data_IF_227020729596
#
_entry.id   IF_227020729596
#
_cell.length_a   1.000
_cell.length_b   1.000
_cell.length_c   1.000
_cell.angle_alpha   90.00
_cell.angle_beta   90.00
_cell.angle_gamma   90.00
#
_symmetry.space_group_name_H-M   'P 1'
#
loop_
_entity.id
_entity.type
_entity.pdbx_description
1 polymer ?
#
# COMPACT_ATOMS: atom_id res chain seq x y z
N UNK A 1 -40.08 2.15 -1.34
CA UNK A 1 -38.95 1.89 -1.58
C UNK A 1 -38.25 2.51 -0.48
N UNK A 2 -37.22 1.21 0.05
CA UNK A 2 -36.85 1.37 1.61
C UNK A 2 -35.55 2.66 1.35
N UNK A 3 -35.49 3.84 2.06
CA UNK A 3 -34.84 5.19 1.77
C UNK A 3 -33.31 4.29 2.34
N UNK A 4 -32.07 4.63 0.96
CA UNK A 4 -31.13 4.05 1.33
C UNK A 4 -30.06 5.37 2.12
N UNK A 5 -29.94 4.35 3.19
CA UNK A 5 -29.23 5.17 4.15
C UNK A 5 -28.22 6.09 3.76
N UNK A 6 -28.60 7.36 4.85
CA UNK A 6 -26.98 8.58 4.27
C UNK A 6 -26.15 8.31 4.77
N UNK A 7 -25.14 8.41 4.23
CA UNK A 7 -23.50 8.09 4.34
C UNK A 7 -22.81 9.13 3.90
N UNK A 8 -21.56 9.42 5.14
CA UNK A 8 -20.49 10.33 4.81
C UNK A 8 -19.85 10.37 3.60
N UNK A 9 -19.48 8.89 2.98
CA UNK A 9 -19.30 8.85 1.89
C UNK A 9 -19.66 8.60 0.33
N UNK A 10 -19.47 9.23 -0.46
CA UNK A 10 -20.59 8.79 -1.86
C UNK A 10 -19.82 9.08 -2.77
N UNK A 11 -19.66 8.20 -3.97
CA UNK A 11 -20.99 7.04 -4.33
C UNK A 11 -20.85 5.75 -3.13
N UNK A 12 -21.85 5.16 -2.79
CA UNK A 12 -21.44 3.81 -1.80
C UNK A 12 -20.54 2.80 -2.70
N UNK A 13 -20.01 2.12 -1.68
CA UNK A 13 -19.08 1.26 -2.03
C UNK A 13 -19.66 0.27 -3.37
N UNK A 14 -21.70 -0.22 -3.46
CA UNK A 14 -22.09 -1.11 -4.61
C UNK A 14 -22.26 -0.12 -5.71
N UNK A 15 -22.29 1.61 -5.70
CA UNK A 15 -23.04 1.88 -7.03
C UNK A 15 -21.53 2.37 -7.80
N UNK A 16 -20.12 2.55 -6.99
CA UNK A 16 -18.87 2.68 -7.54
C UNK A 16 -17.95 2.45 -6.68
N UNK A 17 -17.46 1.38 -7.03
CA UNK A 17 -16.07 0.82 -5.71
C UNK A 17 -14.78 1.79 -6.05
N UNK A 18 -13.94 2.29 -7.11
CA UNK A 18 -13.36 2.88 -7.49
C UNK A 18 -13.33 3.87 -6.60
N UNK A 19 -14.18 4.83 -7.09
CA UNK A 19 -13.99 6.31 -6.55
C UNK A 19 -14.75 6.49 -4.92
N UNK A 20 -15.49 5.74 -4.69
CA UNK A 20 -15.73 5.12 -3.08
C UNK A 20 -14.49 4.85 -1.96
N UNK A 21 -13.54 4.03 -2.86
CA UNK A 21 -12.13 3.76 -2.25
C UNK A 21 -11.14 5.07 -2.23
N UNK A 22 -11.67 5.73 -3.24
CA UNK A 22 -10.58 6.97 -2.83
C UNK A 22 -10.88 8.01 -1.93
N UNK A 23 -12.64 7.84 -1.72
CA UNK A 23 -13.32 8.91 -1.13
C UNK A 23 -13.06 8.58 0.29
N UNK A 24 -12.97 7.18 0.83
CA UNK A 24 -12.54 6.86 2.02
C UNK A 24 -11.22 7.07 2.06
N UNK A 25 -10.18 6.90 1.69
CA UNK A 25 -8.77 7.06 1.86
C UNK A 25 -8.62 8.27 1.97
N UNK A 26 -9.01 9.41 1.39
CA UNK A 26 -9.46 10.52 1.66
C UNK A 26 -9.80 11.29 2.60
N UNK A 27 -10.88 11.01 2.99
CA UNK A 27 -12.04 11.30 4.46
C UNK A 27 -11.43 10.71 5.24
N UNK A 28 -10.83 10.08 5.58
CA UNK A 28 -9.94 9.18 6.60
C UNK A 28 -8.10 9.40 7.06
N UNK A 29 -8.22 10.89 5.99
CA UNK A 29 -6.64 11.23 5.81
C UNK A 29 -5.96 9.97 5.74
N UNK A 30 -5.86 8.99 5.04
CA UNK A 30 -4.58 7.71 4.82
C UNK A 30 -3.97 8.19 4.05
N UNK A 31 -4.09 8.91 2.62
CA UNK A 31 -3.02 9.09 1.92
C UNK A 31 -3.68 10.19 0.80
N UNK A 32 -3.00 10.60 0.46
CA UNK A 32 -2.95 11.65 -0.99
C UNK A 32 -2.45 11.49 -2.10
N UNK A 33 -2.72 11.89 -3.36
CA UNK A 33 -2.19 11.92 -4.74
C UNK A 33 -0.99 12.36 -4.11
N UNK A 34 -0.04 12.04 -5.62
CA UNK A 34 1.69 12.55 -5.31
C UNK A 34 1.71 13.53 -6.84
N UNK A 35 2.57 14.15 -7.25
CA UNK A 35 2.80 14.77 -8.63
C UNK A 35 3.34 13.59 -9.47
N UNK A 36 3.54 12.54 -9.22
CA UNK A 36 4.13 11.69 -9.50
C UNK A 36 2.84 10.39 -10.45
N UNK A 37 2.63 10.14 -11.30
CA UNK A 37 1.36 9.34 -11.58
C UNK A 37 1.78 7.85 -11.48
N UNK A 38 1.10 7.46 -10.57
CA UNK A 38 1.00 5.71 -9.60
C UNK A 38 1.68 5.96 -8.70
N UNK A 39 1.96 7.09 -8.09
CA UNK A 39 2.38 7.23 -6.88
C UNK A 39 1.39 7.96 -5.85
N UNK A 40 1.39 7.62 -4.58
CA UNK A 40 0.71 8.53 -3.40
C UNK A 40 1.52 8.71 -2.37
N UNK A 41 1.18 10.18 -1.34
CA UNK A 41 1.72 10.68 -0.64
C UNK A 41 0.87 10.00 0.81
N UNK A 42 1.34 8.74 1.43
CA UNK A 42 0.97 7.94 2.43
C UNK A 42 0.97 9.01 3.84
N UNK A 43 -0.17 9.42 4.27
CA UNK A 43 -0.18 10.30 5.54
C UNK A 43 -0.05 9.57 6.71
N UNK A 44 0.80 10.19 7.89
CA UNK A 44 0.89 9.44 9.75
C UNK A 44 -0.13 8.79 9.97
N UNK A 45 -1.16 9.09 9.58
CA UNK A 45 -2.58 8.28 9.98
C UNK A 45 -2.37 6.59 9.12
N UNK A 46 -2.24 6.81 7.88
CA UNK A 46 -1.81 5.67 7.09
C UNK A 46 -0.85 5.19 6.93
N UNK A 47 0.41 5.40 7.72
CA UNK A 47 1.78 5.15 7.87
C UNK A 47 2.19 4.44 9.46
N UNK A 48 0.85 4.69 9.93
CA UNK A 48 0.64 3.88 11.53
C UNK A 48 0.16 3.14 11.37
N UNK A 49 -0.32 2.28 10.10
CA UNK A 49 -1.25 1.64 10.10
C UNK A 49 -0.09 0.61 9.20
N UNK A 50 1.30 1.02 8.48
CA UNK A 50 2.14 0.36 7.97
C UNK A 50 3.14 0.20 9.58
N UNK A 51 3.28 0.67 10.34
CA UNK A 51 4.61 0.61 11.48
C UNK A 51 3.66 -0.42 12.23
N UNK A 52 2.55 -0.36 12.40
CA UNK A 52 1.74 -1.98 13.52
C UNK A 52 2.21 -3.19 12.63
N UNK A 53 1.66 -3.25 11.11
CA UNK A 53 2.22 -4.21 10.40
C UNK A 53 3.50 -4.58 11.01
N UNK A 54 4.15 -3.99 10.14
CA UNK A 54 5.87 -3.82 10.37
C UNK A 54 6.24 -4.60 11.50
N UNK A 55 5.72 -4.12 12.94
CA UNK A 55 6.30 -4.28 13.94
C UNK A 55 5.89 -5.74 14.47
N UNK A 56 4.57 -6.29 13.98
CA UNK A 56 4.15 -7.36 14.16
C UNK A 56 4.96 -8.33 13.54
N UNK A 57 5.00 -8.45 12.33
CA UNK A 57 5.78 -9.43 11.40
C UNK A 57 7.03 -9.75 11.79
N UNK A 58 7.98 -8.46 12.08
CA UNK A 58 9.11 -8.05 12.46
C UNK A 58 9.49 -9.32 13.78
N UNK A 59 8.85 -8.92 14.73
CA UNK A 59 8.36 -9.78 15.83
C UNK A 59 8.32 -11.76 15.65
N UNK A 60 7.74 -11.52 14.71
CA UNK A 60 7.47 -12.79 14.23
C UNK A 60 8.47 -13.48 13.34
N UNK A 61 9.06 -12.76 12.88
CA UNK A 61 10.61 -13.32 11.98
C UNK A 61 11.70 -13.31 12.80
N UNK A 62 12.03 -12.85 13.86
CA UNK A 62 12.92 -12.70 15.44
C UNK A 62 12.58 -13.96 15.63
N UNK A 63 11.30 -14.24 16.15
CA UNK A 63 11.04 -15.64 16.88
C UNK A 63 11.28 -17.05 16.19
N UNK A 64 11.23 -16.72 14.85
CA UNK A 64 11.88 -17.54 14.27
C UNK A 64 13.24 -17.97 13.62
N UNK A 65 14.07 -16.88 14.30
CA UNK A 65 15.62 -16.77 13.67
C UNK A 65 16.17 -16.04 12.61
N UNK A 66 15.22 -15.27 12.25
CA UNK A 66 15.56 -14.39 11.17
C UNK A 66 16.11 -13.43 11.34
N UNK A 67 17.28 -12.83 10.46
CA UNK A 67 17.59 -11.29 10.82
C UNK A 67 17.42 -10.41 9.43
N UNK A 68 16.84 -9.02 9.78
CA UNK A 68 17.09 -7.96 8.96
C UNK A 68 18.24 -7.84 8.07
N UNK A 69 18.28 -7.18 7.14
CA UNK A 69 19.48 -7.46 6.31
C UNK A 69 19.08 -5.52 5.48
N UNK A 70 19.71 -4.59 5.42
CA UNK A 70 19.34 -3.83 4.07
C UNK A 70 20.67 -3.69 3.20
N UNK A 71 20.09 -4.27 1.97
CA UNK A 71 20.93 -3.99 0.82
C UNK A 71 20.43 -2.38 -0.19
N UNK A 72 21.24 -2.52 -0.99
CA UNK A 72 21.33 -1.02 -2.07
C UNK A 72 19.91 -1.35 -2.59
N UNK A 73 19.52 -0.28 -3.09
CA UNK A 73 17.67 -0.47 -3.75
C UNK A 73 18.57 -0.35 -5.04
N UNK A 74 20.29 0.38 -5.81
CA UNK A 74 19.94 0.51 -6.84
C UNK A 74 21.11 -0.38 -6.98
N UNK A 75 21.15 -1.45 -8.37
CA UNK A 75 21.78 -2.65 -8.48
C UNK A 75 22.37 -2.47 -9.77
N UNK A 76 23.16 -2.89 -10.48
CA UNK A 76 23.77 -2.75 -12.36
C UNK A 76 23.17 -3.23 -12.68
N UNK A 77 22.82 -2.92 -13.48
CA UNK A 77 21.98 -3.65 -15.18
C UNK A 77 22.45 -4.99 -15.26
N UNK A 78 23.62 -4.94 -15.37
CA UNK A 78 23.98 -6.32 -15.43
C UNK A 78 24.05 -7.80 -14.61
N UNK A 79 23.19 -7.36 -13.71
CA UNK A 79 22.58 -8.16 -12.41
C UNK A 79 21.28 -8.31 -12.81
N UNK A 80 20.51 -7.58 -12.95
CA UNK A 80 19.01 -7.25 -13.45
C UNK A 80 18.95 -8.41 -15.26
N UNK A 81 19.95 -8.52 -15.36
CA UNK A 81 19.85 -8.90 -17.19
C UNK A 81 20.42 -10.62 -16.73
N UNK A 82 21.08 -10.97 -15.66
CA UNK A 82 21.33 -12.62 -15.84
C UNK A 82 19.49 -12.99 -15.14
N UNK A 83 18.80 -12.30 -14.52
CA UNK A 83 17.34 -12.99 -14.72
C UNK A 83 16.46 -13.32 -15.54
N UNK A 84 16.94 -12.56 -16.87
CA UNK A 84 15.99 -12.15 -18.27
C UNK A 84 16.52 -13.98 -18.84
N UNK A 85 17.42 -14.24 -18.24
CA UNK A 85 17.50 -16.04 -18.91
C UNK A 85 16.64 -16.97 -18.25
N UNK A 86 15.82 -16.48 -17.25
CA UNK A 86 15.44 -17.67 -16.50
C UNK A 86 13.72 -16.92 -16.26
N UNK A 87 13.54 -15.72 -16.79
CA UNK A 87 11.86 -15.55 -17.07
C UNK A 87 11.35 -15.33 -18.48
N UNK A 88 10.67 -16.52 -19.09
CA UNK A 88 10.05 -16.54 -20.09
C UNK A 88 8.93 -15.24 -19.58
N UNK A 89 8.47 -14.14 -20.07
CA UNK A 89 7.71 -13.48 -19.54
C UNK A 89 6.62 -13.74 -19.23
#
# INVERSE_FOLDING_TARGET
>A
MAETPETAIRPTRQEDYPEWYQQVIRAADLAEPSDVRGCMVIKPWGYAIWENIQRVLDRKFKETGHENAYFPLFIPLSFLQKEAEHVEG
#
